data_IF_336013412223
#
_entry.id   IF_336013412223
#
_cell.length_a   1.000
_cell.length_b   1.000
_cell.length_c   1.000
_cell.angle_alpha   90.00
_cell.angle_beta   90.00
_cell.angle_gamma   90.00
#
_symmetry.space_group_name_H-M   'P 1'
#
loop_
_entity.id
_entity.type
_entity.pdbx_description
1 polymer ?
#
# COMPACT_ATOMS: atom_id res chain seq x y z
N UNK A 1 -22.58 -9.80 3.64
CA UNK A 1 -21.03 -10.15 4.18
C UNK A 1 -20.07 -9.43 3.80
N UNK A 2 -19.74 -8.22 4.31
CA UNK A 2 -18.95 -7.22 3.77
C UNK A 2 -17.38 -7.76 3.73
N UNK A 3 -17.07 -8.52 2.98
CA UNK A 3 -15.44 -8.77 2.61
C UNK A 3 -15.18 -9.82 1.62
N UNK A 4 -16.39 -9.66 0.89
CA UNK A 4 -16.51 -10.75 -0.65
C UNK A 4 -15.11 -9.52 -1.51
N UNK A 5 -14.19 -10.18 -1.56
CA UNK A 5 -13.11 -9.35 -2.51
C UNK A 5 -13.73 -9.57 -3.81
N UNK A 6 -13.81 -8.35 -4.71
CA UNK A 6 -14.34 -7.98 -5.86
C UNK A 6 -13.92 -8.78 -6.45
N UNK A 7 -15.06 -9.36 -7.40
CA UNK A 7 -14.64 -10.68 -8.53
C UNK A 7 -13.83 -10.40 -9.78
N UNK A 8 -13.66 -8.91 -10.21
CA UNK A 8 -12.29 -8.25 -10.85
C UNK A 8 -11.29 -7.90 -10.18
N UNK A 9 -10.90 -8.52 -8.55
CA UNK A 9 -9.71 -8.11 -7.94
C UNK A 9 -8.96 -9.25 -8.24
N UNK A 10 -7.29 -9.07 -8.20
CA UNK A 10 -6.81 -9.93 -7.77
C UNK A 10 -5.52 -9.87 -6.64
N UNK A 11 -4.70 -10.77 -5.66
CA UNK A 11 -4.21 -10.68 -5.06
C UNK A 11 -3.16 -10.68 -5.27
N UNK A 12 -2.13 -10.12 -4.42
CA UNK A 12 -0.53 -9.80 -4.96
C UNK A 12 0.08 -10.05 -3.47
N UNK A 13 0.84 -11.18 -3.61
CA UNK A 13 1.80 -11.12 -2.67
C UNK A 13 3.36 -11.39 -2.66
N UNK A 14 3.43 -9.64 -2.00
CA UNK A 14 4.82 -9.17 -2.44
C UNK A 14 5.19 -9.89 -0.66
N UNK A 15 6.74 -10.78 -0.78
CA UNK A 15 7.98 -10.96 0.31
C UNK A 15 8.45 -10.06 0.41
N UNK A 16 8.72 -9.33 1.81
CA UNK A 16 9.39 -8.44 1.63
C UNK A 16 10.50 -8.87 3.34
N UNK A 17 11.80 -8.15 3.29
CA UNK A 17 12.65 -8.60 4.33
C UNK A 17 12.08 -8.02 5.90
N UNK A 18 12.16 -8.48 6.75
CA UNK A 18 11.43 -8.39 7.86
C UNK A 18 11.27 -6.70 8.20
N UNK A 19 12.82 -6.49 8.26
CA UNK A 19 13.23 -4.92 8.21
C UNK A 19 11.94 -3.94 7.27
N UNK A 20 12.28 -4.45 6.45
CA UNK A 20 11.44 -3.76 5.24
C UNK A 20 10.12 -3.38 4.93
N UNK A 21 9.35 -4.77 5.73
CA UNK A 21 8.20 -4.70 6.18
C UNK A 21 7.85 -3.36 7.39
N UNK A 22 8.62 -3.51 8.36
CA UNK A 22 8.72 -2.81 9.41
C UNK A 22 8.84 -1.85 9.20
N UNK A 23 9.42 -1.21 8.24
CA UNK A 23 9.92 -0.08 7.65
C UNK A 23 8.46 0.88 7.18
N UNK A 24 8.02 -0.29 5.98
CA UNK A 24 6.67 -0.04 5.39
C UNK A 24 5.75 0.77 6.60
N UNK A 25 5.35 -0.26 7.42
CA UNK A 25 4.28 0.20 8.46
C UNK A 25 4.31 1.71 9.02
N UNK A 26 5.97 1.71 9.81
CA UNK A 26 6.19 3.09 10.45
C UNK A 26 6.06 4.08 9.11
N UNK A 27 6.71 3.77 8.36
CA UNK A 27 6.36 4.89 7.29
C UNK A 27 4.59 5.40 6.67
N UNK A 28 3.70 4.44 6.98
CA UNK A 28 2.66 4.51 6.69
C UNK A 28 1.98 5.64 8.06
N UNK A 29 2.10 5.05 8.92
CA UNK A 29 2.25 5.62 10.53
C UNK A 29 2.30 7.12 10.15
N UNK A 30 3.61 7.14 10.25
CA UNK A 30 3.94 8.96 9.77
C UNK A 30 3.17 9.46 9.05
N UNK A 31 2.89 8.74 7.43
CA UNK A 31 2.01 9.25 7.03
C UNK A 31 1.15 9.71 7.26
N UNK A 32 -0.18 9.30 8.43
CA UNK A 32 -1.36 9.40 8.53
C UNK A 32 -1.40 10.18 9.75
N UNK A 33 -0.04 10.34 11.02
CA UNK A 33 0.17 11.23 11.63
C UNK A 33 -0.03 12.73 10.93
N UNK A 34 1.29 13.23 9.61
CA UNK A 34 0.94 14.12 8.75
C UNK A 34 -0.29 14.40 8.42
N UNK A 35 -1.40 13.59 8.05
CA UNK A 35 -2.70 13.41 7.70
C UNK A 35 -3.84 13.05 7.92
N UNK A 36 -4.05 13.99 9.30
CA UNK A 36 -4.88 13.32 10.69
C UNK A 36 -6.21 12.95 9.71
N UNK A 37 -7.17 12.07 9.97
CA UNK A 37 -8.06 11.35 9.62
C UNK A 37 -8.33 10.61 7.93
N UNK A 38 -7.17 10.52 7.27
CA UNK A 38 -6.88 10.01 5.92
C UNK A 38 -6.93 8.65 6.55
N UNK A 39 -6.72 7.58 7.88
CA UNK A 39 -6.25 6.44 7.78
C UNK A 39 -5.83 5.07 6.68
N UNK A 40 -4.78 5.58 6.31
CA UNK A 40 -4.12 4.98 4.64
C UNK A 40 -3.83 3.43 5.55
N UNK A 41 -3.63 2.78 4.61
CA UNK A 41 -3.13 0.90 5.07
C UNK A 41 -1.92 1.13 4.51
N UNK A 42 -1.03 0.02 4.86
CA UNK A 42 0.27 -0.32 3.99
C UNK A 42 -0.45 -0.99 2.65
N UNK A 43 -1.25 -1.39 2.38
CA UNK A 43 -1.85 -2.05 1.11
C UNK A 43 -2.48 -0.66 0.28
N UNK A 44 -2.87 0.03 0.72
CA UNK A 44 -3.38 1.42 -0.26
C UNK A 44 -2.42 1.74 -0.31
N UNK A 45 -0.96 2.69 0.37
CA UNK A 45 0.27 2.70 -0.39
C UNK A 45 0.85 2.31 -1.38
N UNK A 46 0.90 0.56 -1.33
CA UNK A 46 1.46 -0.19 -2.25
C UNK A 46 0.73 -0.04 -3.51
N UNK A 47 -0.60 -0.42 -3.34
CA UNK A 47 -1.49 0.07 -4.39
C UNK A 47 -1.16 1.62 -5.43
N UNK A 48 -1.17 2.18 -4.95
CA UNK A 48 -1.00 3.72 -4.88
C UNK A 48 0.56 3.90 -5.91
N UNK A 49 2.30 3.06 -5.52
CA UNK A 49 2.75 2.70 -5.79
C UNK A 49 3.32 2.08 -7.06
N UNK A 50 1.77 1.01 -7.36
CA UNK A 50 1.50 -0.19 -8.38
C UNK A 50 1.12 1.50 -9.36
N UNK A 51 -0.45 1.54 -9.30
CA UNK A 51 -0.64 2.24 -9.87
C UNK A 51 0.04 3.73 -10.74
N UNK A 52 0.86 4.15 -9.82
CA UNK A 52 1.95 5.68 -10.13
C UNK A 52 3.07 4.60 -11.42
N UNK A 53 3.38 3.68 -11.02
CA UNK A 53 4.37 2.50 -11.91
C UNK A 53 3.10 2.26 -12.98
N UNK A 54 2.25 2.01 -12.77
CA UNK A 54 1.41 1.46 -14.19
C UNK A 54 1.74 2.76 -14.91
N UNK A 55 1.26 3.78 -14.32
CA UNK A 55 0.83 5.38 -15.37
C UNK A 55 2.32 5.67 -15.96
N UNK A 56 3.22 6.01 -15.12
CA UNK A 56 4.35 6.68 -15.41
C UNK A 56 5.52 6.43 -16.24
N UNK A 57 5.24 4.93 -15.87
CA UNK A 57 6.36 3.96 -16.98
C UNK A 57 7.55 3.88 -16.16
N UNK A 58 8.13 4.22 -14.60
CA UNK A 58 9.32 4.52 -14.32
C UNK A 58 9.18 4.24 -12.98
N UNK A 59 10.31 3.99 -11.77
CA UNK A 59 10.90 3.90 -10.61
C UNK A 59 11.17 4.75 -10.01
N UNK A 60 11.55 5.89 -10.38
CA UNK A 60 12.49 6.92 -9.89
C UNK A 60 12.05 7.84 -8.98
#
# INVERSE_FOLDING_TARGET
>A
MPNQYAKDSTQLLVRLPEQMKRDLYRAVEKLNEKNPGAMYSANSVVRALIEKFIRDGTID
#
